data_IF_054362330284
#
_entry.id   IF_054362330284
#
_cell.length_a   1.000
_cell.length_b   1.000
_cell.length_c   1.000
_cell.angle_alpha   90.00
_cell.angle_beta   90.00
_cell.angle_gamma   90.00
#
_symmetry.space_group_name_H-M   'P 1'
#
loop_
_entity.id
_entity.type
_entity.pdbx_description
1 polymer ?
#
# COMPACT_ATOMS: atom_id res chain seq x y z
N UNK A 1 -13.69 4.03 -4.02
CA UNK A 1 -13.74 2.61 -4.21
C UNK A 1 -13.24 2.13 -5.03
N UNK A 2 -12.03 0.63 -4.96
CA UNK A 2 -11.15 0.36 -6.02
C UNK A 2 -12.85 -0.35 -6.93
N UNK A 3 -12.91 -0.01 -8.09
CA UNK A 3 -13.56 -0.40 -9.10
C UNK A 3 -13.31 -2.04 -9.30
N UNK A 4 -11.68 -2.46 -9.13
CA UNK A 4 -11.20 -3.34 -9.63
C UNK A 4 -9.83 -3.58 -9.44
N UNK A 5 -9.29 -4.75 -9.21
CA UNK A 5 -8.23 -5.13 -8.77
C UNK A 5 -7.35 -4.27 -9.21
N UNK A 6 -6.99 -4.41 -10.61
CA UNK A 6 -6.36 -3.80 -11.76
C UNK A 6 -6.04 -2.29 -10.93
N UNK A 7 -6.88 -1.57 -10.32
CA UNK A 7 -6.54 0.14 -9.61
C UNK A 7 -5.68 -0.24 -8.34
N UNK A 8 -5.93 -1.21 -7.76
CA UNK A 8 -5.18 -1.77 -6.63
C UNK A 8 -3.46 -2.02 -7.20
N UNK A 9 -3.25 -2.74 -8.78
CA UNK A 9 -1.88 -3.19 -8.69
C UNK A 9 -1.32 -1.59 -9.24
N UNK A 10 -2.20 -1.02 -9.66
CA UNK A 10 -1.44 0.50 -10.53
C UNK A 10 -1.48 1.30 -9.25
N UNK A 11 -2.02 1.43 -8.24
CA UNK A 11 -1.60 2.26 -7.35
C UNK A 11 -0.36 1.85 -6.76
N UNK A 12 -0.34 0.11 -6.32
CA UNK A 12 0.87 -0.41 -5.87
C UNK A 12 2.49 -0.05 -7.01
N UNK A 13 1.81 -0.47 -8.17
CA UNK A 13 3.27 -0.03 -8.40
C UNK A 13 3.54 1.74 -8.93
N UNK A 14 2.59 2.51 -8.50
CA UNK A 14 2.90 3.86 -8.37
C UNK A 14 3.49 4.44 -6.81
N UNK A 15 3.95 3.86 -6.09
CA UNK A 15 3.87 3.92 -5.06
C UNK A 15 5.15 3.67 -4.98
N UNK A 16 6.63 4.45 -3.47
CA UNK A 16 7.48 4.74 -3.92
C UNK A 16 8.02 2.87 -3.33
N UNK A 17 8.96 2.91 -3.20
CA UNK A 17 9.75 1.62 -2.74
C UNK A 17 9.38 1.09 -1.30
N UNK A 18 9.12 1.95 -0.38
CA UNK A 18 9.03 2.48 0.68
C UNK A 18 7.49 3.41 0.75
N UNK A 19 6.83 2.88 1.44
CA UNK A 19 5.23 3.23 1.19
C UNK A 19 4.55 3.75 2.52
N UNK A 20 4.15 4.33 3.07
CA UNK A 20 3.12 4.09 4.46
C UNK A 20 1.53 4.57 3.85
N UNK A 21 0.43 5.32 5.04
CA UNK A 21 -0.53 5.60 5.00
C UNK A 21 -0.68 6.81 4.12
N UNK A 22 0.75 7.80 4.35
CA UNK A 22 0.29 9.05 3.86
C UNK A 22 1.00 8.89 2.04
N UNK A 23 1.32 8.46 1.95
CA UNK A 23 1.94 7.40 -0.01
C UNK A 23 0.01 7.18 -0.39
N UNK A 24 -0.55 6.95 -0.07
CA UNK A 24 -1.93 5.67 0.14
C UNK A 24 -2.42 7.02 -0.12
N UNK A 25 -2.13 8.09 0.92
CA UNK A 25 -3.34 8.98 0.79
C UNK A 25 -3.37 10.42 0.05
N UNK A 26 -2.15 10.15 -0.75
CA UNK A 26 -1.70 10.90 -2.17
C UNK A 26 -2.53 10.79 -2.98
N UNK A 27 -2.75 8.90 -3.27
CA UNK A 27 -3.38 8.77 -4.59
C UNK A 27 -4.92 8.96 -4.50
N UNK A 28 -5.34 9.68 -3.08
CA UNK A 28 -6.89 9.92 -3.56
C UNK A 28 -7.64 9.13 -2.54
N UNK A 29 -6.73 8.22 -1.34
CA UNK A 29 -7.42 7.61 -0.50
C UNK A 29 -7.71 8.43 1.13
N UNK A 30 -8.99 8.53 1.34
CA UNK A 30 -8.77 8.99 2.73
C UNK A 30 -9.29 8.23 4.07
N UNK A 31 -8.92 8.83 5.18
CA UNK A 31 -9.17 8.04 6.77
C UNK A 31 -8.27 7.16 7.03
N UNK A 32 -9.29 6.54 7.51
CA UNK A 32 -8.73 5.25 8.04
C UNK A 32 -8.03 3.91 7.34
N UNK A 33 -9.20 4.08 5.77
CA UNK A 33 -9.40 3.08 4.50
C UNK A 33 -7.40 2.77 4.38
N UNK A 34 -6.73 4.70 4.18
CA UNK A 34 -5.31 4.29 3.58
C UNK A 34 -4.42 3.00 4.71
N UNK A 35 -4.93 2.85 6.20
CA UNK A 35 -3.66 1.73 6.83
C UNK A 35 -4.22 0.65 6.10
N UNK A 36 -5.48 0.53 6.04
CA UNK A 36 -6.09 -0.70 5.70
C UNK A 36 -5.55 -1.35 4.47
N UNK A 37 -5.23 -0.68 3.15
CA UNK A 37 -4.38 -0.55 2.29
C UNK A 37 -3.25 -0.88 2.19
N UNK A 38 -2.14 -0.43 3.31
CA UNK A 38 -1.23 -0.64 3.63
C UNK A 38 -1.02 -1.85 4.15
N UNK A 39 -1.67 -2.11 5.22
CA UNK A 39 -1.81 -3.72 5.58
C UNK A 39 -2.10 -4.72 4.31
N UNK A 40 -3.37 -4.41 3.70
CA UNK A 40 -3.91 -5.34 2.65
C UNK A 40 -2.66 -5.45 1.47
N UNK A 41 -1.73 -4.87 1.01
CA UNK A 41 -0.81 -5.18 0.66
C UNK A 41 0.38 -6.66 0.83
N UNK A 42 0.74 -6.10 2.14
CA UNK A 42 1.58 -6.49 2.83
C UNK A 42 1.07 -8.18 3.18
N UNK A 43 0.08 -8.09 3.98
CA UNK A 43 -1.04 -9.56 3.68
C UNK A 43 -1.07 -10.22 2.27
N UNK A 44 -1.13 -9.92 1.30
CA UNK A 44 -1.61 -10.36 0.17
C UNK A 44 -0.33 -10.97 -0.64
N UNK A 45 -0.38 -12.22 -0.90
CA UNK A 45 0.81 -12.57 -1.97
C UNK A 45 1.23 -12.89 -2.97
N UNK A 46 0.18 -11.19 -3.57
CA UNK A 46 0.46 -10.87 -4.79
C UNK A 46 0.94 -9.36 -5.38
N UNK A 47 1.62 -8.63 -3.73
CA UNK A 47 1.88 -8.03 -3.72
C UNK A 47 3.79 -7.82 -3.02
N UNK A 48 4.58 -8.23 -3.74
CA UNK A 48 6.24 -7.78 -3.41
C UNK A 48 6.45 -6.95 -2.30
N UNK A 49 5.61 -6.85 -0.95
CA UNK A 49 6.09 -6.24 -0.44
C UNK A 49 5.83 -6.66 0.88
N UNK A 50 6.46 -6.07 2.14
CA UNK A 50 6.44 -6.41 3.79
C UNK A 50 6.33 -5.71 4.44
N UNK A 51 5.43 -5.17 5.73
CA UNK A 51 5.71 -4.48 6.78
C UNK A 51 6.51 -4.23 7.27
N UNK A 52 7.40 -3.22 7.51
CA UNK A 52 8.77 -2.53 8.13
C UNK A 52 8.42 -1.83 9.68
N UNK A 53 7.56 -1.24 9.36
CA UNK A 53 7.09 -0.82 10.33
C UNK A 53 5.12 -0.53 11.38
N UNK A 54 4.96 -0.79 12.04
CA UNK A 54 3.27 -0.34 12.46
C UNK A 54 3.38 1.05 13.12
N UNK A 55 4.19 1.69 13.46
CA UNK A 55 3.48 2.93 14.44
C UNK A 55 5.00 3.91 13.78
N UNK A 56 4.97 4.76 13.04
CA UNK A 56 3.82 4.74 11.95
C UNK A 56 3.71 3.29 10.61
N UNK A 57 2.93 3.48 10.50
CA UNK A 57 2.25 1.92 9.85
C UNK A 57 3.18 1.83 8.20
N UNK A 58 4.58 1.22 8.01
CA UNK A 58 4.81 1.53 6.28
C UNK A 58 5.28 -0.16 6.24
N UNK A 59 5.32 0.13 4.63
CA UNK A 59 5.52 -1.37 3.98
C UNK A 59 6.95 -0.78 2.92
N UNK A 60 7.36 -1.88 2.73
CA UNK A 60 8.27 -1.78 1.72
C UNK A 60 8.71 -2.98 0.57
N UNK A 61 8.34 -2.18 -0.12
CA UNK A 61 7.94 -3.27 -1.77
C UNK A 61 9.56 -4.06 -1.59
N UNK A 62 9.30 -5.66 -1.74
CA UNK A 62 10.76 -6.34 -1.94
C UNK A 62 11.04 -6.38 -3.31
N UNK A 63 12.00 -5.88 -4.02
CA UNK A 63 12.69 -5.82 -5.27
C UNK A 63 13.49 -7.52 -4.99
N UNK A 64 12.89 -8.54 -6.02
CA UNK A 64 14.25 -9.50 -5.74
C UNK A 64 15.49 -9.18 -6.31
#
# INVERSE_FOLDING_TARGET
MFDSFGELCELFESLPPEFGAEAVGDAGITGSRRHLIVRHFAEHPRFDCRLTGERPLRAEKVEE
#
